data_IF_453341270400
#
_entry.id   IF_453341270400
#
_cell.length_a   1.000
_cell.length_b   1.000
_cell.length_c   1.000
_cell.angle_alpha   90.00
_cell.angle_beta   90.00
_cell.angle_gamma   90.00
#
_symmetry.space_group_name_H-M   'P 1'
#
loop_
_entity.id
_entity.type
_entity.pdbx_description
1 polymer ?
#
# COMPACT_ATOMS: atom_id res chain seq x y z
N UNK A 1 7.99 14.68 -53.48
CA UNK A 1 8.47 13.44 -52.76
C UNK A 1 8.67 13.50 -51.10
N UNK A 2 7.85 13.96 -50.89
CA UNK A 2 8.05 14.03 -49.16
C UNK A 2 8.22 12.65 -48.22
N UNK A 3 9.31 12.72 -47.92
CA UNK A 3 9.97 11.65 -47.53
C UNK A 3 9.49 11.74 -45.75
N UNK A 4 8.20 11.46 -45.49
CA UNK A 4 7.87 11.12 -44.11
C UNK A 4 8.89 10.05 -43.38
N UNK A 5 9.83 10.30 -42.95
CA UNK A 5 10.80 9.73 -42.36
C UNK A 5 10.12 9.18 -41.07
N UNK A 6 9.44 7.86 -40.98
CA UNK A 6 8.87 7.09 -39.82
C UNK A 6 8.89 7.80 -38.10
N UNK A 7 8.65 8.95 -37.80
CA UNK A 7 8.27 9.11 -36.64
C UNK A 7 7.44 8.03 -36.15
N UNK A 8 8.06 6.49 -35.25
CA UNK A 8 7.16 5.74 -35.19
C UNK A 8 6.47 6.33 -33.70
N UNK A 9 5.07 6.43 -34.21
CA UNK A 9 4.36 7.25 -32.94
C UNK A 9 3.77 5.70 -32.51
N UNK A 10 4.21 5.59 -31.61
CA UNK A 10 4.16 4.81 -30.68
C UNK A 10 2.51 4.98 -29.94
N UNK A 11 1.31 4.02 -30.46
CA UNK A 11 0.40 3.70 -29.66
C UNK A 11 0.72 3.35 -28.50
N UNK A 12 0.79 3.86 -27.38
CA UNK A 12 0.34 3.56 -25.66
C UNK A 12 -1.02 2.88 -25.77
N UNK A 13 -0.95 1.76 -25.45
CA UNK A 13 -1.95 0.92 -25.18
C UNK A 13 -1.69 1.12 -24.00
N UNK A 14 -2.78 1.93 -23.20
CA UNK A 14 -2.96 2.23 -21.92
C UNK A 14 -3.85 0.78 -21.03
N UNK A 15 -3.05 -0.07 -20.76
CA UNK A 15 -3.34 -1.10 -20.21
C UNK A 15 -3.79 -0.41 -19.02
N UNK A 16 -5.01 -1.23 -18.81
CA UNK A 16 -6.03 -0.62 -17.76
C UNK A 16 -6.23 -1.74 -16.43
N UNK A 17 -5.13 -1.42 -15.80
CA UNK A 17 -5.17 -2.40 -14.74
C UNK A 17 -6.24 -2.02 -13.90
N UNK A 18 -7.19 -3.15 -14.69
CA UNK A 18 -8.39 -3.33 -14.08
C UNK A 18 -8.27 -4.35 -12.57
N UNK A 19 -7.08 -3.97 -11.40
CA UNK A 19 -7.45 -4.83 -10.25
C UNK A 19 -8.20 -4.17 -9.68
N UNK A 20 -9.12 -5.17 -8.43
CA UNK A 20 -9.84 -5.13 -7.93
C UNK A 20 -8.93 -5.35 -6.58
N UNK A 21 -9.22 -4.40 -5.50
CA UNK A 21 -8.49 -4.47 -4.16
C UNK A 21 -9.56 -4.72 -3.30
N UNK A 22 -8.91 -5.72 -2.39
CA UNK A 22 -9.80 -6.48 -1.59
C UNK A 22 -8.57 -6.82 -0.20
N UNK A 23 -8.91 -6.46 0.74
CA UNK A 23 -8.19 -6.37 1.70
C UNK A 23 -8.27 -6.27 3.30
N UNK A 24 -7.30 -6.04 4.17
CA UNK A 24 -7.79 -5.87 5.44
C UNK A 24 -7.23 -4.62 6.36
N UNK A 25 -8.38 -4.01 7.32
CA UNK A 25 -7.53 -2.80 7.71
C UNK A 25 -7.12 -3.61 9.04
N UNK A 26 -5.76 -3.38 9.65
CA UNK A 26 -5.34 -3.31 10.75
C UNK A 26 -5.33 -2.35 11.71
N UNK A 27 -5.92 -2.22 12.81
CA UNK A 27 -6.30 -1.11 13.73
C UNK A 27 -5.54 -1.72 15.43
N UNK A 28 -4.93 -2.22 15.39
CA UNK A 28 -3.79 -3.23 16.14
C UNK A 28 -2.58 -1.63 16.89
N UNK A 29 -2.28 -2.22 17.98
CA UNK A 29 -0.69 -1.51 18.71
C UNK A 29 0.77 -1.40 18.03
N UNK A 30 0.66 -2.84 17.96
CA UNK A 30 1.83 -3.70 18.01
C UNK A 30 2.53 -4.11 16.42
N UNK A 31 3.76 -4.16 16.37
CA UNK A 31 4.36 -4.63 15.06
C UNK A 31 4.17 -6.12 14.78
N UNK A 32 4.14 -7.13 16.02
CA UNK A 32 3.86 -8.06 15.63
C UNK A 32 2.61 -8.73 15.12
N UNK A 33 1.71 -8.32 16.20
CA UNK A 33 -0.03 -7.97 15.41
C UNK A 33 -0.16 -7.90 14.38
N UNK A 34 0.56 -7.13 13.84
CA UNK A 34 0.56 -6.58 12.03
C UNK A 34 0.92 -7.89 11.64
N UNK A 35 2.37 -7.99 11.42
CA UNK A 35 2.93 -8.89 10.80
C UNK A 35 2.09 -10.23 10.63
N UNK A 36 1.20 -10.87 12.16
CA UNK A 36 0.78 -11.69 12.21
C UNK A 36 -0.52 -11.70 11.81
N UNK A 37 -1.44 -10.33 11.14
CA UNK A 37 -2.27 -10.68 10.37
C UNK A 37 -2.31 -10.56 9.02
N UNK A 38 -0.61 -9.96 8.59
CA UNK A 38 -0.53 -10.23 7.50
C UNK A 38 0.23 -11.78 6.99
N UNK A 39 0.72 -12.29 7.55
CA UNK A 39 0.72 -13.88 7.58
C UNK A 39 -0.50 -14.45 7.09
N UNK A 40 -1.58 -14.63 8.18
CA UNK A 40 -2.53 -15.04 8.23
C UNK A 40 -3.47 -14.41 6.96
N UNK A 41 -3.56 -13.23 6.32
CA UNK A 41 -4.31 -12.74 5.19
C UNK A 41 -3.39 -12.95 3.58
N UNK A 42 -2.20 -13.43 3.76
CA UNK A 42 -1.12 -12.87 2.32
C UNK A 42 -1.81 -14.00 1.22
N UNK A 43 -2.13 -15.14 1.53
CA UNK A 43 -2.78 -15.89 0.45
C UNK A 43 -4.10 -15.62 -0.33
N UNK A 44 -5.02 -14.95 0.39
CA UNK A 44 -6.64 -14.40 0.36
C UNK A 44 -6.54 -13.23 0.17
N UNK A 45 -5.56 -12.13 0.10
CA UNK A 45 -6.16 -10.91 -0.01
C UNK A 45 -5.15 -10.14 -1.01
N UNK A 46 -4.98 -9.05 -1.55
CA UNK A 46 -4.05 -8.42 -1.91
C UNK A 46 -3.81 -6.40 -1.74
N UNK A 47 -4.75 -6.84 -0.50
CA UNK A 47 -4.43 -5.07 -0.24
C UNK A 47 -4.43 -4.95 1.75
N UNK A 48 -3.53 -4.28 1.91
CA UNK A 48 -3.16 -4.27 3.84
C UNK A 48 -3.30 -3.06 3.53
N UNK A 49 -4.21 -2.54 5.00
CA UNK A 49 -4.63 -1.25 5.34
C UNK A 49 -3.99 -1.15 6.96
N UNK A 50 -3.07 0.15 7.05
CA UNK A 50 -2.67 0.43 7.88
C UNK A 50 -3.20 1.81 8.41
N UNK A 51 -3.84 1.17 9.53
CA UNK A 51 -4.78 2.48 10.12
C UNK A 51 -4.24 3.38 10.79
N UNK A 52 -4.57 4.37 11.45
CA UNK A 52 -3.94 5.54 11.89
C UNK A 52 -4.04 4.51 13.81
N UNK A 53 -2.61 5.45 14.47
CA UNK A 53 -2.51 4.58 15.82
C UNK A 53 -1.60 5.03 16.52
N UNK A 54 -1.33 4.84 17.80
CA UNK A 54 -0.34 4.94 18.46
C UNK A 54 1.25 4.67 17.30
N UNK A 55 0.71 3.13 16.44
CA UNK A 55 1.79 3.12 15.50
C UNK A 55 2.23 4.07 14.30
N UNK A 56 1.32 4.78 13.88
CA UNK A 56 1.06 5.76 12.94
C UNK A 56 2.15 6.89 13.48
N UNK A 57 2.80 7.38 14.30
CA UNK A 57 3.44 7.78 15.30
C UNK A 57 5.21 7.04 14.92
N UNK A 58 4.95 6.08 14.92
CA UNK A 58 6.39 5.42 15.07
C UNK A 58 6.71 5.00 13.81
N UNK A 59 7.37 5.61 12.86
CA UNK A 59 8.44 5.53 11.96
C UNK A 59 8.57 4.01 11.67
N UNK A 60 9.73 3.40 12.19
CA UNK A 60 10.37 2.70 12.36
C UNK A 60 9.13 1.41 12.17
N UNK A 61 8.29 1.32 13.13
CA UNK A 61 6.99 -0.01 13.41
C UNK A 61 6.33 0.26 11.78
N UNK A 62 6.05 1.24 11.53
CA UNK A 62 5.48 1.81 10.32
C UNK A 62 5.95 1.23 9.01
N UNK A 63 7.07 1.60 9.05
CA UNK A 63 8.44 1.13 7.70
C UNK A 63 8.50 -0.65 7.40
N UNK A 64 8.92 -1.16 8.93
CA UNK A 64 8.60 -2.58 9.20
C UNK A 64 7.54 -3.30 8.88
N UNK A 65 6.38 -2.91 8.96
CA UNK A 65 5.32 -3.49 8.81
C UNK A 65 4.62 -3.19 7.31
N UNK A 66 4.95 -2.12 6.77
CA UNK A 66 4.75 -1.69 5.20
C UNK A 66 6.37 -3.13 4.65
N UNK A 67 7.28 -3.02 4.73
CA UNK A 67 8.06 -3.72 4.02
C UNK A 67 7.71 -4.91 4.01
N UNK A 68 7.34 -5.37 5.13
CA UNK A 68 6.59 -7.02 5.47
C UNK A 68 5.52 -7.15 4.31
N UNK A 69 4.72 -5.85 4.27
CA UNK A 69 3.19 -6.56 3.58
C UNK A 69 4.02 -6.21 2.21
N UNK A 70 4.89 -5.52 1.54
CA UNK A 70 5.12 -5.50 0.03
C UNK A 70 5.77 -6.83 -0.05
N UNK A 71 6.38 -7.50 0.68
CA UNK A 71 7.15 -8.56 0.51
C UNK A 71 6.35 -9.38 0.36
N UNK A 72 5.26 -9.29 1.03
CA UNK A 72 4.11 -10.33 1.02
C UNK A 72 3.08 -10.43 -0.60
N UNK A 73 3.57 -9.37 -1.32
CA UNK A 73 3.07 -9.40 -2.67
C UNK A 73 1.49 -8.38 -2.04
N UNK A 74 1.45 -7.91 -1.15
CA UNK A 74 0.18 -7.07 -0.81
C UNK A 74 0.21 -5.46 -1.08
N UNK A 75 -0.34 -4.80 -1.57
CA UNK A 75 -0.73 -3.55 -2.28
C UNK A 75 -1.03 -2.70 -0.69
N UNK A 76 -0.51 -1.47 -0.37
CA UNK A 76 -0.57 -0.83 0.80
C UNK A 76 -2.08 0.35 0.74
N UNK A 77 -2.48 0.87 1.59
CA UNK A 77 -2.85 2.29 2.00
C UNK A 77 -2.51 2.60 3.78
N UNK A 78 -1.96 3.94 3.70
CA UNK A 78 -0.88 3.82 4.99
C UNK A 78 -2.30 5.59 5.58
N UNK A 79 -2.29 5.10 6.29
CA UNK A 79 -2.97 6.06 7.30
C UNK A 79 -2.43 7.02 8.39
N UNK A 80 -1.41 7.81 8.50
CA UNK A 80 -0.52 8.67 9.26
C UNK A 80 -1.36 9.32 10.00
N UNK A 81 -2.97 9.75 10.00
CA UNK A 81 -3.49 10.68 10.51
C UNK A 81 -3.88 10.46 12.36
N UNK A 82 -3.49 11.23 13.08
CA UNK A 82 -4.20 11.00 14.20
C UNK A 82 -5.05 12.39 14.89
N UNK A 83 -6.14 12.61 15.37
CA UNK A 83 -6.70 13.92 15.61
C UNK A 83 -5.66 14.02 17.09
N UNK A 84 -4.66 14.35 16.77
CA UNK A 84 -3.85 15.51 17.90
C UNK A 84 -4.70 16.74 18.44
N UNK A 85 -5.19 16.46 19.57
CA UNK A 85 -6.36 17.40 20.20
C UNK A 85 -5.27 18.50 20.94
N UNK A 86 -4.01 18.19 20.68
CA UNK A 86 -3.22 19.11 21.56
C UNK A 86 -2.47 20.35 20.51
N UNK A 87 -3.54 21.13 19.78
CA UNK A 87 -3.22 22.14 19.71
C UNK A 87 -3.10 23.10 20.67
N UNK A 88 -1.71 23.23 21.78
CA UNK A 88 -1.36 24.38 22.28
C UNK A 88 -0.30 25.22 22.24
#
# INVERSE_FOLDING_TARGET
MILITATMFQFFNLQTNNQTYVGVTFCGNTTQQALQLIDKVQNYTNLFILQSGPISKNQTATTQICDYAVNADLNLIVYFGWFDTNYT
#
